data_IF_785619290107
#
_entry.id   IF_785619290107
#
_cell.length_a   1.000
_cell.length_b   1.000
_cell.length_c   1.000
_cell.angle_alpha   90.00
_cell.angle_beta   90.00
_cell.angle_gamma   90.00
#
_symmetry.space_group_name_H-M   'P 1'
#
loop_
_entity.id
_entity.type
_entity.pdbx_description
1 polymer ?
#
# COMPACT_ATOMS: atom_id res chain seq x y z
N UNK A 1 13.79 -37.83 -12.17
CA UNK A 1 12.45 -37.99 -12.70
C UNK A 1 11.58 -38.87 -11.81
N UNK A 2 11.60 -39.61 -10.87
CA UNK A 2 10.26 -40.57 -10.48
C UNK A 2 9.87 -39.44 -9.24
N UNK A 3 9.86 -38.21 -9.21
CA UNK A 3 9.53 -37.47 -8.06
C UNK A 3 8.13 -37.15 -8.50
N UNK A 4 7.81 -36.77 -9.87
CA UNK A 4 6.65 -36.13 -10.98
C UNK A 4 5.77 -37.07 -10.77
N UNK A 5 5.24 -37.93 -10.79
CA UNK A 5 4.20 -39.40 -10.54
C UNK A 5 4.51 -40.18 -9.19
N UNK A 6 2.88 -39.76 -8.72
CA UNK A 6 2.94 -40.56 -7.69
C UNK A 6 1.76 -41.56 -8.08
N UNK A 7 2.16 -42.94 -7.63
CA UNK A 7 0.89 -44.21 -7.99
C UNK A 7 -0.23 -43.27 -6.80
N UNK A 8 -1.36 -44.18 -7.14
CA UNK A 8 -2.50 -44.37 -6.39
C UNK A 8 -2.46 -44.71 -5.05
N UNK A 9 -2.24 -44.03 -4.13
CA UNK A 9 -1.91 -43.98 -2.44
C UNK A 9 -0.91 -43.84 -2.34
N UNK A 10 0.18 -43.50 -3.22
CA UNK A 10 1.60 -42.81 -2.52
C UNK A 10 1.68 -41.03 -2.34
N UNK A 11 2.45 -41.08 -1.09
CA UNK A 11 2.22 -39.79 -0.80
C UNK A 11 3.30 -39.25 -0.78
N UNK A 12 3.81 -37.77 -1.02
CA UNK A 12 4.85 -36.77 -1.02
C UNK A 12 4.95 -35.67 0.09
N UNK A 13 5.99 -35.58 0.67
CA UNK A 13 6.03 -34.83 2.10
C UNK A 13 6.95 -33.96 1.68
N UNK A 14 6.69 -32.80 2.17
CA UNK A 14 7.11 -31.47 2.01
C UNK A 14 8.53 -31.80 2.92
N UNK A 15 9.25 -30.36 2.46
CA UNK A 15 10.67 -30.52 3.55
C UNK A 15 10.36 -29.98 4.54
N UNK A 16 8.98 -29.12 5.15
CA UNK A 16 9.11 -28.99 6.17
C UNK A 16 8.83 -29.95 7.19
N UNK A 17 8.08 -31.04 6.53
CA UNK A 17 7.07 -32.12 6.59
C UNK A 17 5.53 -31.30 7.11
N UNK A 18 5.21 -29.99 7.03
CA UNK A 18 4.10 -29.56 7.64
C UNK A 18 3.01 -30.16 6.07
N UNK A 19 3.14 -30.60 4.67
CA UNK A 19 2.36 -30.46 3.71
C UNK A 19 2.66 -32.25 3.68
N UNK A 20 1.45 -32.99 2.96
CA UNK A 20 1.46 -34.33 2.46
C UNK A 20 0.39 -34.53 0.93
N UNK A 21 1.79 -34.23 0.13
CA UNK A 21 0.79 -34.46 -1.19
C UNK A 21 0.45 -35.24 -1.89
N UNK A 22 -0.86 -35.73 -2.33
CA UNK A 22 -1.32 -37.08 -2.96
C UNK A 22 -1.89 -36.79 -4.29
N UNK A 23 -1.96 -37.67 -4.81
CA UNK A 23 -2.14 -37.45 -6.74
C UNK A 23 -3.55 -38.85 -6.91
N UNK A 24 -4.51 -38.40 -7.29
CA UNK A 24 -5.40 -39.31 -7.95
C UNK A 24 -5.35 -39.37 -9.32
N UNK A 25 -4.67 -38.20 -9.60
CA UNK A 25 -4.31 -38.56 -11.12
C UNK A 25 -3.00 -39.02 -11.29
N UNK A 26 -3.22 -39.92 -12.71
CA UNK A 26 -2.17 -40.71 -13.16
C UNK A 26 -2.08 -40.05 -14.99
N UNK A 27 -1.36 -38.98 -14.96
CA UNK A 27 -0.93 -38.51 -16.40
C UNK A 27 0.52 -37.76 -16.15
N UNK A 28 1.13 -38.06 -18.01
CA UNK A 28 2.53 -37.14 -17.81
C UNK A 28 2.32 -36.02 -17.73
N UNK A 29 3.07 -35.83 -16.59
CA UNK A 29 3.24 -33.99 -17.02
C UNK A 29 3.92 -33.38 -18.52
N UNK A 30 2.79 -32.88 -18.76
CA UNK A 30 3.07 -31.66 -19.88
C UNK A 30 2.65 -30.43 -19.41
N UNK A 31 4.06 -29.53 -19.24
CA UNK A 31 3.63 -27.78 -18.55
C UNK A 31 2.83 -27.23 -19.23
N UNK A 32 1.80 -26.65 -18.89
CA UNK A 32 0.58 -25.60 -19.52
C UNK A 32 1.24 -24.15 -20.85
N UNK A 33 1.13 -24.65 -21.74
CA UNK A 33 1.46 -23.78 -22.66
C UNK A 33 0.80 -22.21 -22.04
N UNK A 34 1.52 -21.42 -21.64
CA UNK A 34 1.27 -19.91 -20.70
C UNK A 34 1.88 -19.33 -21.97
N UNK A 35 1.18 -18.34 -21.97
CA UNK A 35 2.10 -16.81 -22.45
C UNK A 35 2.64 -16.78 -21.16
N UNK A 36 3.95 -15.75 -21.00
CA UNK A 36 5.03 -15.62 -19.69
C UNK A 36 4.22 -14.13 -19.19
N UNK A 37 3.87 -14.67 -18.08
CA UNK A 37 2.85 -13.99 -17.70
C UNK A 37 3.71 -13.97 -15.28
N UNK A 38 4.05 -12.72 -15.09
CA UNK A 38 4.46 -12.89 -13.62
C UNK A 38 3.69 -14.24 -12.61
N UNK A 39 2.43 -14.18 -12.84
CA UNK A 39 1.42 -14.99 -12.05
C UNK A 39 0.91 -15.67 -13.26
N UNK A 40 0.57 -17.05 -13.55
CA UNK A 40 0.36 -17.77 -14.67
C UNK A 40 -1.43 -18.02 -14.41
N UNK A 41 -1.82 -17.58 -15.73
CA UNK A 41 -3.60 -18.03 -15.61
C UNK A 41 -3.58 -19.44 -15.75
N UNK A 42 -3.09 -20.35 -15.45
CA UNK A 42 -3.11 -21.88 -15.82
C UNK A 42 -2.26 -22.42 -15.41
N UNK A 43 -2.37 -23.40 -14.26
CA UNK A 43 -1.20 -23.97 -13.44
C UNK A 43 -1.21 -25.70 -13.93
N UNK A 44 -0.70 -26.37 -13.84
CA UNK A 44 -0.94 -27.76 -14.34
C UNK A 44 -0.03 -28.47 -12.81
N UNK A 45 -1.02 -28.71 -12.14
CA UNK A 45 -0.27 -29.32 -10.68
C UNK A 45 -0.07 -30.97 -11.18
N UNK A 46 1.43 -31.14 -10.55
CA UNK A 46 1.80 -32.59 -10.23
C UNK A 46 2.42 -32.39 -8.51
N UNK A 47 2.58 -33.55 -8.07
CA UNK A 47 2.68 -33.69 -6.30
C UNK A 47 4.09 -33.13 -5.87
N UNK A 48 5.32 -33.14 -6.73
CA UNK A 48 6.87 -32.63 -6.31
C UNK A 48 6.60 -31.42 -6.42
N UNK A 49 5.92 -30.37 -7.42
CA UNK A 49 5.79 -28.98 -7.77
C UNK A 49 5.06 -28.49 -6.64
N UNK A 50 3.72 -29.10 -6.35
CA UNK A 50 2.68 -28.44 -5.68
C UNK A 50 3.56 -28.56 -4.12
N UNK A 51 3.85 -29.40 -3.91
CA UNK A 51 5.05 -29.72 -2.92
C UNK A 51 6.02 -28.78 -2.54
N UNK A 52 6.59 -28.06 -3.35
CA UNK A 52 7.95 -26.95 -3.57
C UNK A 52 7.23 -25.56 -3.43
N UNK A 53 6.24 -25.34 -4.14
CA UNK A 53 5.42 -24.62 -4.08
C UNK A 53 5.09 -23.72 -2.30
N UNK A 54 4.08 -25.38 -1.97
CA UNK A 54 3.69 -24.94 -0.57
C UNK A 54 4.74 -24.32 0.09
N UNK A 55 5.82 -25.28 0.14
CA UNK A 55 6.94 -24.86 0.89
C UNK A 55 7.42 -23.71 0.58
N UNK A 56 7.57 -22.90 -0.69
CA UNK A 56 7.70 -21.87 -1.05
C UNK A 56 7.28 -20.94 -0.60
N UNK A 57 6.15 -20.83 -0.54
CA UNK A 57 4.78 -19.83 -0.04
C UNK A 57 4.77 -19.64 1.19
N UNK A 58 4.78 -21.07 2.05
CA UNK A 58 5.18 -21.09 3.62
C UNK A 58 6.13 -20.34 4.09
N UNK A 59 7.61 -20.46 3.50
CA UNK A 59 8.62 -19.25 3.66
C UNK A 59 8.42 -18.19 4.07
N UNK A 60 7.91 -17.88 2.59
CA UNK A 60 7.66 -16.19 2.26
C UNK A 60 6.70 -16.03 3.39
N UNK A 61 6.03 -16.54 3.98
CA UNK A 61 4.73 -16.45 4.99
C UNK A 61 5.19 -16.42 6.44
N UNK A 62 5.86 -17.03 6.47
CA UNK A 62 6.89 -17.58 7.85
C UNK A 62 7.65 -15.97 7.98
N UNK A 63 8.36 -15.47 6.75
CA UNK A 63 9.14 -13.92 7.03
C UNK A 63 7.94 -13.37 7.23
N UNK A 64 7.62 -12.93 6.51
CA UNK A 64 6.66 -11.71 6.35
C UNK A 64 5.83 -11.64 7.46
N UNK A 65 5.40 -12.93 8.39
CA UNK A 65 4.11 -12.85 9.92
C UNK A 65 5.46 -13.10 10.91
N UNK A 66 6.82 -13.42 10.98
CA UNK A 66 7.85 -13.60 12.43
C UNK A 66 7.42 -14.99 12.47
N UNK A 67 7.01 -15.36 12.30
CA UNK A 67 6.73 -16.83 12.91
C UNK A 67 7.73 -17.96 13.27
N UNK A 68 7.57 -18.50 14.13
CA UNK A 68 8.51 -19.85 14.38
C UNK A 68 8.10 -20.72 13.63
N UNK A 69 9.50 -21.47 12.66
CA UNK A 69 9.07 -22.69 11.71
C UNK A 69 8.57 -23.86 12.60
N UNK A 70 7.85 -23.90 13.74
CA UNK A 70 6.90 -24.60 14.65
C UNK A 70 5.44 -24.73 14.03
N UNK A 71 4.81 -25.62 13.17
CA UNK A 71 3.64 -26.01 13.05
C UNK A 71 3.19 -27.09 13.84
N UNK A 72 2.05 -27.24 14.21
CA UNK A 72 1.35 -28.24 14.71
C UNK A 72 0.57 -29.19 14.50
N UNK A 73 -0.32 -28.72 13.05
CA UNK A 73 -0.92 -29.50 12.46
C UNK A 73 -0.92 -29.59 10.72
N UNK A 74 -0.73 -31.16 10.26
CA UNK A 74 -0.25 -31.53 8.91
C UNK A 74 -1.66 -31.16 7.86
N UNK A 75 -1.16 -30.83 6.54
CA UNK A 75 -1.88 -30.19 5.19
C UNK A 75 -1.56 -31.24 4.49
N UNK A 76 -2.93 -31.75 4.08
CA UNK A 76 -2.90 -33.03 3.79
C UNK A 76 -3.16 -32.06 2.24
N UNK A 77 -2.84 -32.35 1.07
CA UNK A 77 -3.37 -31.64 -0.30
C UNK A 77 -3.49 -32.93 -1.49
N UNK A 78 -4.45 -33.43 -1.94
CA UNK A 78 -5.04 -33.88 -2.50
C UNK A 78 -5.29 -33.76 -3.96
N UNK A 79 -4.10 -34.08 -5.01
CA UNK A 79 -4.69 -33.52 -6.45
C UNK A 79 -6.21 -34.36 -7.19
N UNK A 80 -6.91 -33.83 -7.79
CA UNK A 80 -7.97 -34.47 -8.12
C UNK A 80 -8.64 -34.22 -9.84
N UNK A 81 -8.79 -34.95 -10.42
CA UNK A 81 -9.17 -34.64 -12.02
C UNK A 81 -9.80 -33.44 -11.94
N UNK A 82 -9.85 -32.46 -12.84
CA UNK A 82 -10.33 -31.10 -12.85
C UNK A 82 -10.28 -30.55 -13.96
N UNK A 83 -11.00 -29.48 -14.23
CA UNK A 83 -10.89 -28.35 -15.17
C UNK A 83 -11.01 -26.69 -14.60
N UNK A 84 -10.07 -25.68 -15.68
CA UNK A 84 -9.78 -24.49 -14.94
C UNK A 84 -11.34 -24.19 -14.73
N UNK A 85 -11.22 -23.51 -13.40
CA UNK A 85 -12.75 -22.96 -12.88
C UNK A 85 -13.40 -24.09 -11.65
N UNK A 86 -12.98 -25.13 -12.04
CA UNK A 86 -13.18 -25.92 -10.65
C UNK A 86 -12.74 -25.43 -9.20
N UNK A 87 -13.88 -25.25 -9.05
CA UNK A 87 -12.82 -25.15 -7.28
C UNK A 87 -12.63 -26.17 -6.33
N UNK A 88 -11.56 -25.53 -5.89
CA UNK A 88 -10.30 -26.26 -4.46
C UNK A 88 -11.57 -26.51 -3.48
N UNK A 89 -11.81 -27.69 -2.71
CA UNK A 89 -12.37 -27.50 -1.54
C UNK A 89 -11.71 -28.00 -0.30
N UNK A 90 -11.96 -27.23 0.74
CA UNK A 90 -10.61 -27.68 2.20
C UNK A 90 -11.67 -27.67 3.15
N UNK A 91 -11.03 -28.66 3.92
CA UNK A 91 -12.07 -28.68 5.17
C UNK A 91 -10.79 -29.09 6.29
N UNK A 92 -11.39 -29.15 7.52
CA UNK A 92 -10.75 -29.59 8.63
C UNK A 92 -11.37 -31.51 9.05
N UNK A 93 -10.31 -31.91 9.53
CA UNK A 93 -10.91 -33.15 10.19
C UNK A 93 -10.17 -33.72 11.57
N UNK A 94 -11.00 -34.25 12.66
CA UNK A 94 -10.53 -34.02 13.88
C UNK A 94 -9.60 -35.32 14.06
N UNK A 95 -8.12 -34.84 14.37
CA UNK A 95 -7.19 -36.23 14.66
C UNK A 95 -7.63 -37.10 15.47
N UNK A 96 -7.07 -38.28 15.67
CA UNK A 96 -7.47 -39.60 17.24
C UNK A 96 -6.70 -39.04 17.90
N UNK A 97 -5.65 -38.08 18.04
CA UNK A 97 -4.66 -36.96 19.25
C UNK A 97 -5.66 -36.15 19.53
N UNK A 98 -7.02 -35.39 19.23
CA UNK A 98 -6.99 -34.27 19.26
C UNK A 98 -7.13 -33.12 19.10
N UNK A 99 -5.89 -33.02 18.09
CA UNK A 99 -5.86 -32.01 17.48
C UNK A 99 -6.91 -31.95 16.02
N UNK A 100 -6.35 -30.50 14.96
CA UNK A 100 -7.37 -31.07 13.44
C UNK A 100 -6.17 -30.99 12.88
N UNK A 101 -6.59 -32.08 11.76
CA UNK A 101 -5.57 -32.11 10.21
C UNK A 101 -6.42 -31.21 9.24
N UNK A 102 -5.84 -30.62 8.48
CA UNK A 102 -6.42 -30.23 7.22
C UNK A 102 -6.01 -30.50 6.25
N UNK A 103 -7.39 -30.47 4.92
CA UNK A 103 -6.97 -31.56 4.25
C UNK A 103 -7.88 -30.25 2.54
N UNK A 104 -7.24 -30.30 1.75
CA UNK A 104 -7.31 -29.68 0.57
C UNK A 104 -7.57 -30.63 -0.84
N UNK A 105 -8.94 -30.41 -1.63
CA UNK A 105 -9.20 -31.69 -2.68
C UNK A 105 -8.56 -30.20 -3.90
N UNK A 106 -7.49 -30.55 -4.46
CA UNK A 106 -7.03 -28.91 -5.45
C UNK A 106 -7.21 -29.96 -6.88
N UNK A 107 -7.74 -29.58 -7.80
CA UNK A 107 -8.29 -29.33 -8.93
C UNK A 107 -6.61 -29.52 -10.04
N UNK A 108 -6.52 -30.43 -10.24
CA UNK A 108 -5.28 -30.74 -11.27
C UNK A 108 -4.91 -29.35 -12.39
N UNK A 109 -5.89 -28.47 -12.71
CA UNK A 109 -5.85 -27.53 -13.26
C UNK A 109 -6.02 -26.10 -12.48
N UNK A 110 -5.64 -25.45 -12.79
CA UNK A 110 -6.39 -24.43 -11.49
C UNK A 110 -5.22 -22.46 -11.87
N UNK A 111 -6.03 -21.48 -11.92
CA UNK A 111 -5.27 -21.00 -11.94
C UNK A 111 -4.37 -20.28 -10.56
N UNK A 112 -3.18 -19.79 -10.75
CA UNK A 112 -2.04 -19.88 -10.27
C UNK A 112 -2.38 -18.68 -8.46
N UNK A 113 -2.82 -17.51 -9.00
CA UNK A 113 -3.27 -16.99 -8.58
C UNK A 113 -4.07 -17.73 -7.41
N UNK A 114 -5.33 -18.50 -7.82
CA UNK A 114 -6.43 -19.13 -6.67
C UNK A 114 -5.63 -20.44 -6.11
N UNK A 115 -4.23 -20.88 -6.59
CA UNK A 115 -3.79 -21.53 -5.64
C UNK A 115 -2.90 -21.24 -4.72
N UNK A 116 -2.12 -19.72 -4.86
CA UNK A 116 -1.31 -19.47 -3.50
C UNK A 116 -2.69 -19.28 -2.69
N UNK A 117 -4.09 -18.59 -3.18
CA UNK A 117 -4.78 -18.00 -2.01
C UNK A 117 -5.19 -19.54 -1.27
N UNK A 118 -5.42 -20.11 -1.49
CA UNK A 118 -5.79 -21.45 -0.86
C UNK A 118 -4.63 -22.18 -0.10
N UNK A 119 -3.71 -22.21 -0.44
CA UNK A 119 -2.02 -22.01 0.50
C UNK A 119 -2.19 -21.23 1.93
N UNK A 120 -2.19 -20.40 1.22
CA UNK A 120 -2.46 -19.05 2.10
C UNK A 120 -3.22 -19.26 3.43
N UNK A 121 -4.61 -19.74 2.70
CA UNK A 121 -6.19 -20.06 3.52
C UNK A 121 -5.96 -21.28 4.34
N UNK A 122 -5.24 -22.24 3.89
CA UNK A 122 -4.78 -23.14 4.77
C UNK A 122 -3.65 -23.10 6.22
N UNK A 123 -2.91 -21.91 5.54
CA UNK A 123 -1.88 -21.68 6.19
C UNK A 123 -2.09 -20.57 7.51
N UNK A 124 -2.92 -19.72 7.24
CA UNK A 124 -3.41 -18.85 8.27
C UNK A 124 -4.45 -19.44 9.16
N UNK A 125 -5.84 -20.15 8.47
CA UNK A 125 -6.39 -21.23 9.61
C UNK A 125 -5.68 -22.38 10.68
N UNK A 126 -4.82 -23.24 10.05
CA UNK A 126 -3.86 -23.92 10.66
C UNK A 126 -3.45 -22.72 11.94
N UNK A 127 -2.81 -21.85 11.77
CA UNK A 127 -2.03 -21.06 13.01
C UNK A 127 -3.22 -20.60 14.06
N UNK A 128 -4.57 -19.96 13.12
CA UNK A 128 -5.32 -19.40 13.93
C UNK A 128 -6.16 -20.58 15.11
N UNK A 129 -5.99 -21.69 14.23
CA UNK A 129 -6.77 -23.12 14.91
C UNK A 129 -5.88 -23.47 15.90
N UNK A 130 -4.63 -23.53 16.41
CA UNK A 130 -3.51 -23.84 16.97
C UNK A 130 -3.74 -24.30 18.59
N UNK A 131 -4.75 -23.16 18.93
CA UNK A 131 -5.22 -23.30 20.32
C UNK A 131 -6.44 -23.38 20.67
N UNK A 132 -7.57 -23.58 19.85
CA UNK A 132 -8.49 -23.26 19.72
C UNK A 132 -9.37 -24.76 19.19
N UNK A 133 -10.39 -25.38 19.83
CA UNK A 133 -11.46 -26.40 19.56
C UNK A 133 -12.10 -25.90 18.48
N UNK A 134 -12.84 -24.16 18.19
CA UNK A 134 -13.89 -23.97 17.46
C UNK A 134 -12.85 -23.38 16.15
N UNK A 135 -13.41 -23.45 14.75
CA UNK A 135 -12.98 -23.38 13.39
C UNK A 135 -12.76 -21.81 13.96
N UNK A 136 -11.82 -21.24 13.20
CA UNK A 136 -10.97 -19.51 13.05
C UNK A 136 -12.15 -19.04 12.04
N UNK A 137 -12.88 -18.08 12.24
CA UNK A 137 -13.70 -17.56 10.79
C UNK A 137 -12.78 -16.52 10.90
N UNK A 138 -11.60 -16.43 9.53
CA UNK A 138 -10.93 -15.35 8.93
C UNK A 138 -11.48 -14.27 8.70
N UNK A 139 -11.13 -13.02 8.78
CA UNK A 139 -11.57 -12.08 8.04
C UNK A 139 -11.68 -12.04 6.63
N UNK A 140 -12.45 -11.53 5.84
CA UNK A 140 -12.20 -11.79 4.66
C UNK A 140 -11.25 -10.92 3.63
N UNK A 141 -10.28 -9.93 4.27
CA UNK A 141 -9.72 -9.13 3.53
C UNK A 141 -8.29 -10.60 3.64
N UNK A 142 -7.90 -11.12 4.57
CA UNK A 142 -7.00 -11.09 5.50
C UNK A 142 -5.97 -12.24 4.05
N UNK A 143 -6.78 -13.35 3.80
CA UNK A 143 -6.59 -14.30 2.72
C UNK A 143 -5.78 -13.62 1.41
N UNK A 144 -7.02 -12.38 1.07
CA UNK A 144 -6.50 -12.21 -0.35
C UNK A 144 -5.34 -11.35 -0.10
N UNK A 145 -5.47 -9.99 0.93
CA UNK A 145 -4.43 -9.23 1.22
C UNK A 145 -2.59 -9.95 1.54
N UNK A 146 -2.83 -10.66 2.52
CA UNK A 146 -1.68 -11.77 2.14
C UNK A 146 -1.00 -12.46 0.55
N UNK A 147 -2.26 -13.27 0.07
CA UNK A 147 -1.73 -13.43 -1.44
C UNK A 147 -0.94 -12.44 -1.78
N UNK A 148 -1.90 -10.90 -2.09
CA UNK A 148 -0.97 -10.15 -2.86
C UNK A 148 0.33 -10.01 -2.35
N UNK A 149 0.77 -9.54 -1.17
CA UNK A 149 1.54 -9.09 -0.43
C UNK A 149 2.49 -10.38 -0.83
N UNK A 150 2.69 -11.12 -1.07
CA UNK A 150 3.61 -12.44 -1.71
C UNK A 150 3.26 -12.96 -3.17
N UNK A 151 2.36 -12.67 -3.88
CA UNK A 151 2.28 -12.67 -5.43
C UNK A 151 3.12 -11.33 -5.89
N UNK A 152 3.18 -9.98 -5.50
CA UNK A 152 3.47 -8.73 -6.18
C UNK A 152 5.11 -9.23 -5.56
N UNK A 153 5.45 -9.53 -4.94
CA UNK A 153 7.10 -9.68 -3.99
C UNK A 153 7.72 -10.70 -4.50
N UNK A 154 7.18 -11.45 -4.42
CA UNK A 154 7.83 -13.34 -5.10
C UNK A 154 6.97 -13.70 -6.41
N UNK A 155 6.23 -13.42 -6.54
CA UNK A 155 5.12 -14.05 -7.18
C UNK A 155 5.70 -15.41 -8.84
N UNK A 156 6.83 -14.64 -9.72
CA UNK A 156 7.28 -15.16 -10.88
C UNK A 156 8.24 -16.29 -10.31
N UNK A 157 8.87 -16.32 -9.38
CA UNK A 157 9.67 -17.31 -8.71
C UNK A 157 9.02 -18.33 -7.97
N UNK A 158 7.64 -18.25 -7.32
CA UNK A 158 6.65 -19.03 -6.77
C UNK A 158 6.60 -20.49 -7.91
N UNK A 159 6.01 -20.34 -9.31
CA UNK A 159 5.65 -21.04 -9.64
C UNK A 159 6.50 -21.55 -11.17
N UNK A 160 8.41 -21.46 -10.96
CA UNK A 160 8.99 -22.73 -11.14
C UNK A 160 8.97 -24.02 -11.14
N UNK A 161 8.60 -24.13 -10.45
CA UNK A 161 8.22 -25.95 -10.13
C UNK A 161 7.36 -26.32 -11.78
N UNK A 162 6.52 -25.69 -11.37
CA UNK A 162 5.25 -25.77 -12.65
C UNK A 162 5.69 -25.41 -14.52
N UNK A 163 6.63 -24.84 -14.49
CA UNK A 163 7.26 -24.20 -15.75
C UNK A 163 8.34 -24.08 -15.98
N UNK A 164 9.76 -24.93 -15.65
CA UNK A 164 10.78 -25.43 -15.90
C UNK A 164 11.73 -24.88 -17.10
N UNK A 165 10.83 -24.76 -18.19
CA UNK A 165 11.72 -24.09 -19.28
C UNK A 165 11.43 -22.86 -19.56
N UNK A 166 10.27 -21.88 -18.50
CA UNK A 166 10.34 -20.62 -18.40
C UNK A 166 11.73 -19.83 -18.00
N UNK A 167 12.60 -20.64 -17.08
CA UNK A 167 13.28 -20.03 -16.07
C UNK A 167 14.39 -19.23 -16.63
N UNK A 168 14.70 -19.70 -18.01
CA UNK A 168 15.81 -19.47 -19.16
C UNK A 168 14.96 -17.52 -19.37
N UNK A 169 14.42 -17.34 -18.44
CA UNK A 169 13.46 -15.94 -19.50
C UNK A 169 12.63 -15.02 -18.83
N UNK A 170 13.45 -15.40 -17.36
CA UNK A 170 12.49 -15.10 -16.32
C UNK A 170 13.35 -13.03 -16.01
N UNK A 171 13.52 -13.00 -16.75
CA UNK A 171 13.93 -11.42 -16.56
C UNK A 171 12.83 -10.19 -16.01
N UNK A 172 12.47 -10.81 -15.08
CA UNK A 172 11.58 -10.04 -14.57
C UNK A 172 12.05 -8.86 -13.43
N UNK A 173 11.94 -7.83 -13.80
CA UNK A 173 12.17 -6.73 -13.24
C UNK A 173 11.13 -6.61 -12.00
N UNK A 174 10.92 -6.74 -10.85
CA UNK A 174 10.51 -6.49 -9.95
C UNK A 174 10.68 -4.78 -9.15
N UNK A 175 9.61 -4.51 -9.47
CA UNK A 175 8.98 -2.87 -9.53
C UNK A 175 9.68 -2.85 -7.49
N UNK A 176 10.49 -1.46 -7.86
CA UNK A 176 11.05 -1.31 -6.24
C UNK A 176 9.70 -1.52 -5.19
N UNK A 177 8.54 -0.80 -5.37
CA UNK A 177 7.60 -0.58 -4.78
C UNK A 177 6.92 -1.66 -4.86
N UNK A 178 6.41 -2.72 -3.15
CA UNK A 178 6.09 -3.84 -3.11
C UNK A 178 4.48 -3.95 -3.46
N UNK A 179 3.81 -2.74 -3.39
CA UNK A 179 2.43 -2.06 -3.54
C UNK A 179 2.08 -1.57 -4.85
N UNK A 180 2.91 -2.05 -6.03
CA UNK A 180 2.81 -1.21 -7.33
C UNK A 180 1.44 -1.42 -7.94
N UNK A 181 0.97 -2.44 -8.84
CA UNK A 181 0.02 -3.42 -8.72
C UNK A 181 -1.38 -2.89 -8.30
N UNK A 182 -1.65 -2.78 -6.71
CA UNK A 182 -2.25 -2.66 -5.69
C UNK A 182 -2.64 -0.63 -5.65
N UNK A 183 -1.56 -0.03 -5.93
CA UNK A 183 -1.11 1.29 -5.58
C UNK A 183 -1.83 2.29 -7.34
N UNK A 184 -1.78 1.50 -8.14
CA UNK A 184 -2.44 2.28 -9.68
C UNK A 184 -3.75 1.72 -8.94
N UNK A 185 -4.45 0.91 -8.34
CA UNK A 185 -6.29 0.80 -8.35
C UNK A 185 -6.30 1.55 -7.22
N UNK A 186 -5.98 1.51 -6.34
CA UNK A 186 -6.26 2.14 -5.04
C UNK A 186 -6.56 3.69 -5.24
N UNK A 187 -5.46 4.61 -6.38
CA UNK A 187 -5.67 5.68 -6.61
C UNK A 187 -6.45 6.10 -7.50
N UNK A 188 -7.20 5.26 -8.50
CA UNK A 188 -8.10 5.22 -9.92
C UNK A 188 -9.34 5.48 -8.83
N UNK A 189 -9.79 4.13 -7.59
CA UNK A 189 -10.96 4.21 -7.37
C UNK A 189 -11.43 4.56 -6.21
N UNK A 190 -12.57 4.91 -5.61
CA UNK A 190 -13.01 5.07 -4.09
C UNK A 190 -12.18 4.42 -3.14
N UNK A 191 -12.15 5.45 -1.88
CA UNK A 191 -11.74 4.37 -0.20
C UNK A 191 -12.91 3.17 -0.07
N UNK A 192 -12.38 2.08 0.39
CA UNK A 192 -13.48 1.56 0.88
C UNK A 192 -12.93 1.22 2.42
N UNK A 193 -14.17 1.25 3.25
CA UNK A 193 -13.93 1.65 4.43
C UNK A 193 -13.59 0.25 5.47
N UNK A 194 -13.12 0.05 6.44
CA UNK A 194 -12.79 -1.24 6.99
C UNK A 194 -13.76 -2.44 7.34
N UNK A 195 -15.35 -1.40 7.37
CA UNK A 195 -16.60 -2.54 7.62
C UNK A 195 -16.42 -3.28 6.75
N UNK A 196 -16.14 -2.74 4.99
CA UNK A 196 -16.55 -3.25 4.04
C UNK A 196 -15.47 -3.91 3.75
N UNK A 197 -14.61 -3.79 4.09
CA UNK A 197 -13.41 -4.57 3.87
C UNK A 197 -13.49 -6.06 4.67
N UNK A 198 -14.56 -5.95 6.21
CA UNK A 198 -14.62 -6.99 7.04
C UNK A 198 -15.87 -7.65 6.42
N UNK A 199 -16.86 -6.87 6.26
CA UNK A 199 -18.22 -7.49 5.55
C UNK A 199 -18.44 -6.96 4.25
N UNK A 200 -18.02 -7.29 3.47
CA UNK A 200 -18.13 -6.86 1.87
C UNK A 200 -19.68 -6.86 1.35
N UNK A 201 -20.00 -5.54 1.22
CA UNK A 201 -21.53 -5.40 0.79
C UNK A 201 -21.57 -6.06 -0.90
N UNK A 202 -23.02 -6.65 -1.17
CA UNK A 202 -23.14 -6.87 -2.69
C UNK A 202 -22.66 -6.02 -3.57
N UNK A 203 -22.69 -5.01 -3.87
CA UNK A 203 -21.90 -4.18 -4.95
C UNK A 203 -20.66 -4.43 -5.02
N UNK A 204 -19.80 -5.29 -3.72
CA UNK A 204 -18.56 -6.04 -3.68
C UNK A 204 -18.82 -7.11 -3.90
N UNK A 205 -19.74 -7.78 -4.99
CA UNK A 205 -20.20 -8.83 -4.96
C UNK A 205 -19.31 -10.07 -5.57
N UNK A 206 -18.53 -9.80 -6.30
CA UNK A 206 -16.82 -10.92 -6.71
C UNK A 206 -16.28 -10.70 -5.10
N UNK A 207 -16.01 -9.74 -4.34
CA UNK A 207 -15.36 -10.15 -2.97
C UNK A 207 -13.93 -10.08 -3.24
N UNK A 208 -13.77 -11.45 -2.75
CA UNK A 208 -12.04 -11.82 -2.80
C UNK A 208 -11.58 -11.69 -4.34
N UNK A 209 -12.61 -12.04 -5.25
CA UNK A 209 -12.41 -11.70 -6.46
C UNK A 209 -12.02 -10.78 -7.43
N UNK A 210 -12.51 -9.27 -6.50
CA UNK A 210 -12.62 -8.16 -6.66
C UNK A 210 -11.25 -7.63 -6.85
N UNK A 211 -10.66 -7.08 -7.88
CA UNK A 211 -8.82 -6.46 -8.36
C UNK A 211 -8.89 -5.37 -6.94
N UNK A 212 -10.37 -4.85 -6.99
CA UNK A 212 -10.09 -3.59 -6.38
C UNK A 212 -10.11 -4.12 -4.88
N UNK A 213 -11.18 -4.65 -4.38
CA UNK A 213 -10.86 -5.18 -2.72
C UNK A 213 -10.07 -5.68 -2.78
N UNK A 214 -9.09 -6.22 -3.34
CA UNK A 214 -7.98 -7.63 -3.45
C UNK A 214 -6.63 -6.15 -2.75
N UNK A 215 -6.83 -5.09 -3.68
CA UNK A 215 -5.66 -4.22 -3.72
C UNK A 215 -6.06 -3.15 -2.13
N UNK A 216 -7.04 -3.16 -1.54
CA UNK A 216 -7.69 -2.33 -0.47
C UNK A 216 -7.06 -3.82 0.77
N UNK A 217 -7.60 -4.92 0.76
CA UNK A 217 -6.79 -5.66 1.36
C UNK A 217 -5.48 -5.76 1.46
N UNK A 218 -4.57 -5.51 0.21
CA UNK A 218 -3.11 -5.63 0.81
C UNK A 218 -2.59 -5.02 0.87
N UNK A 219 -3.43 -3.86 0.93
CA UNK A 219 -2.58 -2.82 1.80
C UNK A 219 -2.81 -2.54 3.30
N UNK A 220 -3.91 -3.26 3.37
CA UNK A 220 -4.49 -3.16 5.03
C UNK A 220 -3.57 -4.19 5.16
N UNK A 221 -3.25 -5.16 5.18
CA UNK A 221 -2.34 -6.18 5.22
C UNK A 221 -0.73 -5.73 5.58
N UNK A 222 -0.15 -4.99 4.51
CA UNK A 222 0.99 -4.53 4.41
C UNK A 222 1.41 -3.65 5.84
N UNK A 223 -0.24 -2.07 5.96
CA UNK A 223 0.27 -1.09 7.27
C UNK A 223 0.05 -2.27 8.03
N UNK A 224 -0.90 -2.99 8.73
CA UNK A 224 -0.71 -3.97 9.99
C UNK A 224 0.82 -4.07 9.63
N UNK A 225 0.99 -4.96 9.07
CA UNK A 225 2.75 -5.72 9.25
C UNK A 225 3.63 -4.90 9.68
N UNK A 226 3.69 -3.82 8.98
CA UNK A 226 4.41 -2.32 8.92
C UNK A 226 4.30 -1.18 10.18
N UNK A 227 3.39 -1.91 11.00
CA UNK A 227 3.45 -0.94 12.73
C UNK A 227 4.10 -1.59 13.46
N UNK A 228 4.74 -0.78 14.17
CA UNK A 228 5.72 -1.36 15.55
C UNK A 228 5.07 -2.20 16.10
N UNK A 229 6.17 -3.83 15.91
CA UNK A 229 5.45 -5.06 16.41
C UNK A 229 4.26 -5.69 15.43
N UNK A 230 4.49 -5.34 14.16
CA UNK A 230 3.40 -5.31 13.48
C UNK A 230 3.05 -7.13 13.18
N UNK A 231 4.15 -7.81 12.70
CA UNK A 231 4.23 -9.22 12.70
C UNK A 231 4.18 -9.64 13.94
N UNK A 232 4.09 -9.24 15.25
CA UNK A 232 3.86 -10.05 16.53
C UNK A 232 2.32 -9.85 16.67
N UNK A 233 1.93 -8.67 16.88
CA UNK A 233 0.51 -8.33 16.51
C UNK A 233 -0.22 -8.59 15.73
N UNK A 234 0.15 -9.04 14.91
CA UNK A 234 -0.72 -10.12 13.42
C UNK A 234 -0.87 -11.41 14.08
N UNK A 235 -0.23 -11.87 14.58
CA UNK A 235 0.29 -13.44 15.35
C UNK A 235 -1.07 -13.24 16.80
N UNK A 236 -0.56 -12.02 17.00
CA UNK A 236 -1.31 -12.47 18.27
C UNK A 236 -3.31 -12.16 18.13
N UNK A 237 -3.59 -11.56 16.72
CA UNK A 237 -4.66 -10.99 16.38
C UNK A 237 -5.37 -12.62 15.73
N UNK A 238 -4.20 -13.25 14.97
CA UNK A 238 -5.33 -14.56 14.94
C UNK A 238 -4.93 -15.53 15.43
N UNK A 239 -4.30 -15.82 16.66
CA UNK A 239 -4.89 -16.15 18.14
C UNK A 239 -5.84 -16.01 18.62
N UNK A 240 -5.94 -14.41 18.54
CA UNK A 240 -7.58 -13.97 19.09
C UNK A 240 -8.65 -14.08 18.25
N UNK A 241 -8.54 -14.55 17.06
CA UNK A 241 -10.01 -14.99 16.05
C UNK A 241 -11.00 -15.68 16.61
N UNK A 242 -10.20 -17.35 17.33
CA UNK A 242 -11.23 -18.26 17.64
C UNK A 242 -11.85 -17.98 19.00
N UNK A 243 -11.38 -16.77 19.87
CA UNK A 243 -11.75 -16.55 21.17
C UNK A 243 -12.60 -15.61 21.05
N UNK A 244 -13.34 -14.51 20.07
CA UNK A 244 -13.79 -13.98 19.52
C UNK A 244 -15.25 -14.08 18.87
N UNK A 245 -16.24 -14.18 19.07
CA UNK A 245 -17.62 -14.09 18.19
C UNK A 245 -17.24 -13.11 16.75
N UNK A 246 -16.61 -11.93 17.12
CA UNK A 246 -17.00 -11.22 16.31
C UNK A 246 -15.11 -10.28 15.89
N UNK A 247 -14.96 -10.77 14.81
CA UNK A 247 -13.27 -10.38 14.10
C UNK A 247 -12.89 -8.92 14.82
N UNK A 248 -13.72 -8.26 14.90
CA UNK A 248 -13.95 -6.88 15.01
C UNK A 248 -12.74 -6.45 16.83
N UNK A 249 -13.34 -7.64 17.38
CA UNK A 249 -13.04 -7.20 19.11
C UNK A 249 -11.75 -8.08 18.77
N UNK A 250 -11.47 -9.28 18.38
CA UNK A 250 -9.69 -9.43 18.10
C UNK A 250 -9.30 -8.59 17.82
N UNK A 251 -9.33 -7.75 16.58
CA UNK A 251 -8.30 -7.05 15.64
C UNK A 251 -7.98 -5.51 16.68
N UNK A 252 -9.03 -5.06 17.61
CA UNK A 252 -9.22 -4.42 18.51
C UNK A 252 -8.43 -4.16 19.75
N UNK A 253 -8.32 -5.58 20.28
CA UNK A 253 -6.87 -6.00 21.25
C UNK A 253 -5.90 -6.32 20.95
N UNK A 254 -5.78 -6.87 19.38
CA UNK A 254 -4.21 -7.01 18.99
C UNK A 254 -3.85 -5.45 18.25
N UNK A 255 -3.84 -4.58 18.22
CA UNK A 255 -3.95 -3.38 17.44
C UNK A 255 -3.96 -2.38 18.18
N UNK A 256 -4.73 -2.43 19.39
CA UNK A 256 -4.33 -1.52 20.78
C UNK A 256 -5.88 -0.53 20.14
N UNK A 257 -6.76 -0.72 19.54
CA UNK A 257 -8.34 0.17 19.44
C UNK A 257 -9.32 -0.30 19.83
N UNK A 258 -9.95 0.55 20.83
CA UNK A 258 -11.16 0.35 21.52
C UNK A 258 -12.45 -0.08 21.38
N UNK A 259 -12.93 0.74 20.11
CA UNK A 259 -13.94 0.26 19.09
C UNK A 259 -14.08 0.82 17.80
N UNK A 260 -14.97 0.38 16.81
CA UNK A 260 -14.67 -0.01 15.74
C UNK A 260 -14.84 1.22 14.70
N UNK A 261 -15.24 2.14 15.35
CA UNK A 261 -14.92 3.60 14.93
C UNK A 261 -13.77 4.16 15.40
N UNK A 262 -12.72 3.60 15.71
CA UNK A 262 -11.13 4.06 16.13
C UNK A 262 -10.43 3.23 14.88
N UNK A 263 -10.81 1.78 14.35
CA UNK A 263 -10.00 1.26 13.41
C UNK A 263 -10.68 2.07 12.20
N UNK A 264 -12.20 2.14 12.05
CA UNK A 264 -12.55 2.68 10.64
C UNK A 264 -11.46 4.36 10.35
N UNK A 265 -11.51 5.03 11.80
CA UNK A 265 -10.45 6.08 11.60
C UNK A 265 -9.15 6.20 11.41
N UNK A 266 -8.46 5.07 11.97
CA UNK A 266 -7.18 4.97 11.34
C UNK A 266 -7.03 4.28 10.22
N UNK A 267 -7.85 3.69 9.57
CA UNK A 267 -8.19 3.11 8.28
C UNK A 267 -8.24 4.09 7.15
N UNK A 268 -8.89 5.10 7.56
CA UNK A 268 -8.84 6.24 6.81
C UNK A 268 -8.02 7.18 6.18
N UNK A 269 -7.37 6.97 7.77
CA UNK A 269 -5.89 7.72 7.73
C UNK A 269 -5.14 7.04 6.90
N UNK A 270 -4.58 5.98 7.27
CA UNK A 270 -4.03 4.89 5.76
C UNK A 270 -3.99 5.12 5.12
N UNK A 271 -5.54 4.90 4.32
CA UNK A 271 -5.39 5.67 3.10
C UNK A 271 -5.13 6.72 2.50
N UNK A 272 -5.33 7.69 3.24
CA UNK A 272 -5.62 9.01 2.68
C UNK A 272 -4.01 9.61 2.35
N UNK A 273 -3.25 8.84 3.51
CA UNK A 273 -1.22 9.02 3.55
C UNK A 273 -0.94 7.72 2.36
N UNK A 274 -1.48 7.18 2.11
CA UNK A 274 -1.26 6.06 0.71
C UNK A 274 -1.70 6.65 -0.68
N UNK A 275 -2.68 7.41 -0.53
CA UNK A 275 -3.23 8.37 -1.76
C UNK A 275 -2.12 9.60 -2.24
N UNK A 276 -2.19 10.06 -1.17
CA UNK A 276 -1.19 10.97 -1.37
C UNK A 276 0.28 11.01 -1.48
N UNK A 277 0.45 9.88 -1.63
CA UNK A 277 1.97 9.21 -1.37
C UNK A 277 1.88 8.66 -2.95
N UNK A 278 3.60 8.70 -3.18
CA UNK A 278 4.06 7.72 -4.18
C UNK A 278 4.35 6.47 -3.89
N UNK A 279 5.27 5.97 -4.40
CA UNK A 279 5.82 4.86 -4.51
C UNK A 279 7.65 4.98 -3.78
N UNK A 280 7.70 6.41 -3.93
CA UNK A 280 9.17 6.29 -3.17
C UNK A 280 8.60 7.58 -1.36
N UNK A 281 7.81 7.51 -0.81
CA UNK A 281 6.73 8.01 0.09
C UNK A 281 6.86 9.59 0.06
N UNK A 282 7.26 9.87 -1.54
CA UNK A 282 7.21 11.31 -1.67
C UNK A 282 5.56 11.53 -1.56
N UNK A 283 5.43 12.63 -1.47
CA UNK A 283 4.07 13.31 -1.81
C UNK A 283 3.18 13.68 -3.74
N UNK A 284 2.50 13.09 -3.98
CA UNK A 284 1.78 13.10 -5.19
C UNK A 284 2.10 14.89 -6.34
N UNK A 285 2.58 14.98 -7.26
CA UNK A 285 2.84 16.23 -7.60
C UNK A 285 1.42 17.14 -7.72
N UNK A 286 0.09 16.60 -7.95
CA UNK A 286 -0.86 17.52 -7.53
C UNK A 286 -1.20 17.94 -5.91
N UNK A 287 -0.99 16.90 -5.24
CA UNK A 287 -0.63 17.22 -3.79
C UNK A 287 0.00 18.97 -3.47
N UNK A 288 1.33 18.16 -3.61
CA UNK A 288 2.21 19.07 -3.49
C UNK A 288 2.27 20.40 -4.30
N UNK A 289 1.71 20.65 -5.55
CA UNK A 289 1.41 21.99 -5.98
C UNK A 289 -0.23 23.05 -5.07
N UNK A 290 -0.94 22.19 -4.94
CA UNK A 290 -1.64 22.73 -4.34
C UNK A 290 -0.89 23.06 -2.39
N UNK A 291 -0.18 22.33 -1.83
CA UNK A 291 0.35 22.93 -1.00
C UNK A 291 1.62 24.22 -1.19
N UNK A 292 2.12 24.01 -2.02
CA UNK A 292 2.83 24.91 -2.72
C UNK A 292 1.84 26.22 -2.98
N UNK A 293 1.01 26.49 -3.78
CA UNK A 293 0.39 27.72 -3.85
C UNK A 293 -0.43 28.00 -2.20
N UNK A 294 -0.70 27.06 -1.45
CA UNK A 294 -1.35 28.06 -0.10
C UNK A 294 0.42 28.12 0.64
N UNK A 295 1.39 27.82 0.69
CA UNK A 295 2.67 28.30 1.34
C UNK A 295 2.72 29.63 0.62
N UNK A 296 2.03 29.70 -0.33
CA UNK A 296 2.72 30.94 -1.06
C UNK A 296 2.00 32.59 -0.88
N UNK A 297 0.72 32.42 -0.13
CA UNK A 297 -0.02 32.80 0.57
C UNK A 297 0.37 33.45 1.86
N UNK A 298 0.42 34.68 2.48
CA UNK A 298 0.67 35.77 3.38
C UNK A 298 -0.40 36.04 3.81
N UNK A 299 -0.56 35.79 5.20
CA UNK A 299 -1.76 36.22 6.38
C UNK A 299 -0.92 37.70 6.52
N UNK A 300 -1.44 39.00 6.36
CA UNK A 300 -1.94 40.42 6.61
C UNK A 300 -3.05 40.94 7.51
N UNK A 301 -2.47 41.61 8.27
CA UNK A 301 -3.58 42.56 9.14
C UNK A 301 -4.03 43.66 7.87
N UNK A 302 -5.76 43.87 8.28
CA UNK A 302 -5.92 45.37 7.51
C UNK A 302 -5.77 46.27 8.33
N UNK A 303 -5.36 47.98 8.12
CA UNK A 303 -5.75 48.72 8.92
C UNK A 303 -7.33 48.29 9.10
N UNK A 304 -7.52 48.67 10.60
CA UNK A 304 -9.15 48.48 11.40
C UNK A 304 -9.79 49.64 11.00
N UNK A 305 -10.84 49.11 10.47
CA UNK A 305 -11.55 50.47 10.08
C UNK A 305 -12.59 51.42 11.37
N UNK A 306 -12.11 51.44 12.06
CA UNK A 306 -12.58 52.11 13.40
C UNK A 306 -11.66 51.79 14.40
N UNK A 307 -11.28 53.07 15.53
CA UNK A 307 -10.12 52.72 16.56
C UNK A 307 -10.41 51.66 17.80
N UNK A 308 -11.68 51.31 17.62
CA UNK A 308 -11.94 50.30 18.64
C UNK A 308 -12.26 48.75 17.91
N UNK A 309 -12.48 48.48 16.28
CA UNK A 309 -12.15 47.63 16.04
C UNK A 309 -11.26 46.53 15.72
N UNK A 310 -11.44 45.32 15.74
CA UNK A 310 -9.88 44.57 15.67
C UNK A 310 -9.67 44.52 14.30
N UNK A 311 -8.53 44.46 13.79
CA UNK A 311 -7.73 44.21 12.80
C UNK A 311 -8.52 43.24 12.44
N UNK A 312 -8.65 43.11 10.63
CA UNK A 312 -9.44 42.14 10.33
C UNK A 312 -7.97 41.28 8.83
N UNK A 313 -7.94 40.24 9.36
CA UNK A 313 -7.08 39.51 8.81
C UNK A 313 -7.09 39.15 6.93
N UNK A 314 -6.40 39.09 6.12
CA UNK A 314 -6.36 38.56 5.01
C UNK A 314 -5.33 38.04 4.55
N UNK A 315 -5.66 36.98 3.24
CA UNK A 315 -4.65 36.00 2.98
C UNK A 315 -4.20 37.09 1.31
N UNK A 316 -3.10 37.26 1.46
CA UNK A 316 -2.43 37.82 0.23
C UNK A 316 -1.47 37.22 -0.54
N UNK A 317 -1.19 36.86 -2.09
CA UNK A 317 -0.15 36.46 -2.48
C UNK A 317 1.21 37.13 -2.23
N UNK A 318 2.30 36.76 -1.94
CA UNK A 318 3.81 36.89 -1.65
C UNK A 318 4.35 37.90 -2.41
N UNK A 319 3.86 38.17 -3.46
CA UNK A 319 4.53 39.07 -4.30
C UNK A 319 3.53 40.41 -3.92
N UNK A 320 2.38 40.65 -3.56
CA UNK A 320 1.42 41.72 -3.06
C UNK A 320 2.04 42.42 -1.87
N UNK A 321 2.65 41.02 -0.93
CA UNK A 321 2.91 41.20 0.27
C UNK A 321 4.40 42.15 -0.12
N UNK A 322 4.88 41.59 -0.77
CA UNK A 322 6.64 42.27 -1.13
C UNK A 322 6.41 43.50 -1.54
N UNK A 323 5.68 44.10 -2.08
CA UNK A 323 5.21 45.71 -2.63
C UNK A 323 4.85 46.58 -1.68
N UNK A 324 4.22 46.25 -0.64
CA UNK A 324 4.17 46.84 0.38
C UNK A 324 5.21 47.32 1.38
N UNK A 325 6.41 47.23 0.66
CA UNK A 325 7.48 47.42 1.25
C UNK A 325 7.54 46.98 3.10
N UNK A 326 7.38 45.72 3.85
CA UNK A 326 7.05 45.79 5.12
C UNK A 326 8.48 45.84 5.76
N UNK A 327 8.28 46.43 7.09
CA UNK A 327 10.02 47.03 7.61
C UNK A 327 10.82 45.57 7.92
N UNK A 328 12.10 45.47 7.99
CA UNK A 328 12.72 44.69 7.70
C UNK A 328 13.05 43.42 9.23
N UNK A 329 12.61 43.65 9.94
CA UNK A 329 12.04 42.75 11.48
C UNK A 329 10.69 41.79 10.70
N UNK A 330 9.89 42.73 10.19
CA UNK A 330 8.48 41.75 9.98
C UNK A 330 8.37 40.96 9.04
N UNK A 331 9.11 41.40 7.97
CA UNK A 331 9.84 40.89 6.69
C UNK A 331 10.09 39.45 7.21
N UNK A 332 10.97 39.42 8.04
CA UNK A 332 12.12 38.69 8.22
C UNK A 332 10.82 37.84 9.08
N UNK A 333 10.20 38.43 10.15
CA UNK A 333 9.00 37.17 11.28
C UNK A 333 8.12 36.52 9.87
N UNK A 334 7.85 37.16 8.77
CA UNK A 334 6.59 36.47 8.30
C UNK A 334 7.12 35.40 7.02
N UNK A 335 8.41 36.03 5.95
CA UNK A 335 9.09 35.04 4.75
C UNK A 335 9.46 33.39 5.91
N UNK A 336 10.43 33.70 7.10
CA UNK A 336 11.17 32.45 7.98
C UNK A 336 10.50 31.08 7.57
N UNK A 337 8.73 31.66 8.25
CA UNK A 337 8.27 29.89 8.47
C UNK A 337 7.84 29.70 7.18
N UNK A 338 7.96 30.59 6.27
CA UNK A 338 7.02 30.19 4.50
C UNK A 338 8.61 29.91 4.00
N UNK A 339 10.10 29.66 4.04
CA UNK A 339 10.92 29.46 3.71
C UNK A 339 11.20 27.88 4.39
N UNK A 340 10.49 27.28 5.77
CA UNK A 340 10.99 26.17 6.46
C UNK A 340 9.55 25.77 6.09
N UNK A 341 8.29 26.05 5.65
CA UNK A 341 7.71 25.49 4.69
C UNK A 341 8.24 25.16 3.29
N UNK A 342 8.30 25.65 2.65
CA UNK A 342 9.07 25.16 0.68
C UNK A 342 9.92 24.36 1.54
N UNK A 343 10.81 24.18 2.15
CA UNK A 343 12.37 23.06 2.68
C UNK A 343 11.57 21.68 2.69
N UNK A 344 10.37 21.89 3.56
CA UNK A 344 9.72 20.71 4.21
C UNK A 344 9.24 20.32 2.75
N UNK A 345 8.69 20.86 2.07
CA UNK A 345 7.70 20.64 0.34
C UNK A 345 9.08 20.02 -0.47
N UNK A 346 10.05 20.57 -0.59
CA UNK A 346 10.90 20.32 -1.06
C UNK A 346 11.37 18.60 -1.09
N UNK A 347 11.46 18.64 0.33
CA UNK A 347 11.83 16.97 0.29
C UNK A 347 11.50 15.77 0.36
N UNK A 348 10.18 16.40 0.41
CA UNK A 348 8.81 15.71 0.04
C UNK A 348 8.44 15.24 -1.06
N UNK A 349 9.01 16.15 -2.79
CA UNK A 349 8.77 16.47 -4.11
C UNK A 349 8.95 15.36 -4.28
N UNK A 350 8.65 15.00 -5.64
CA UNK A 350 9.29 14.65 -7.20
C UNK A 350 10.45 15.34 -7.40
N UNK A 351 11.66 15.19 -8.01
CA UNK A 351 12.08 16.03 -8.82
C UNK A 351 12.08 17.00 -9.43
N UNK A 352 10.70 16.96 -10.17
CA UNK A 352 10.47 17.72 -10.53
C UNK A 352 10.10 19.24 -10.18
N UNK A 353 8.91 18.69 -9.39
CA UNK A 353 8.34 19.97 -8.46
C UNK A 353 9.80 20.44 -6.97
N UNK A 354 10.32 19.48 -7.17
CA UNK A 354 11.29 19.96 -5.88
C UNK A 354 12.33 20.62 -6.73
N UNK A 355 12.62 21.28 -7.64
CA UNK A 355 13.34 22.02 -8.65
C UNK A 355 12.60 23.45 -8.48
N UNK A 356 11.37 23.55 -8.66
CA UNK A 356 10.63 24.51 -8.62
C UNK A 356 10.34 24.90 -7.49
N UNK A 357 10.25 24.64 -5.95
CA UNK A 357 10.71 24.93 -4.86
C UNK A 357 11.65 25.35 -4.50
N UNK A 358 12.97 24.30 -4.79
CA UNK A 358 13.97 25.21 -4.42
C UNK A 358 14.41 26.76 -5.05
N UNK A 359 13.75 26.82 -6.47
CA UNK A 359 14.07 28.63 -7.18
C UNK A 359 13.15 29.18 -6.44
N UNK A 360 11.98 29.05 -5.80
CA UNK A 360 11.17 29.91 -5.02
C UNK A 360 11.76 30.16 -3.65
N UNK A 361 12.19 29.33 -2.87
CA UNK A 361 13.93 29.02 -1.78
C UNK A 361 14.62 30.32 -2.54
N UNK A 362 15.21 29.93 -3.36
CA UNK A 362 16.45 30.30 -3.60
C UNK A 362 16.39 32.00 -3.88
N UNK A 363 14.85 32.34 -4.32
CA UNK A 363 14.74 33.79 -4.43
C UNK A 363 14.29 34.42 -2.92
N UNK A 364 13.21 33.79 -2.33
CA UNK A 364 13.24 34.54 -1.21
C UNK A 364 14.45 34.38 -0.01
N UNK A 365 15.34 33.28 -0.10
CA UNK A 365 16.37 33.31 0.85
C UNK A 365 17.46 34.86 0.16
N UNK A 366 17.92 35.01 -1.05
CA UNK A 366 18.56 35.82 -1.87
C UNK A 366 18.03 37.11 -1.53
N UNK A 367 16.51 37.24 -1.14
CA UNK A 367 15.78 38.63 -1.04
C UNK A 367 16.09 38.92 0.37
N UNK A 368 16.28 37.78 0.96
CA UNK A 368 16.47 38.36 2.79
C UNK A 368 17.62 37.88 3.22
N UNK A 369 19.27 37.53 2.17
CA UNK A 369 20.34 38.15 2.46
C UNK A 369 21.00 37.09 3.31
N UNK A 370 20.24 35.66 3.68
CA UNK A 370 20.62 34.19 4.34
C UNK A 370 22.16 34.29 3.77
N UNK A 371 22.90 34.09 2.08
CA UNK A 371 23.62 34.12 1.95
C UNK A 371 24.94 34.82 1.65
N UNK A 372 24.81 36.30 2.19
CA UNK A 372 25.44 37.29 2.20
C UNK A 372 26.22 37.42 3.08
N UNK A 373 27.63 37.78 2.44
CA UNK A 373 28.88 38.11 3.74
C UNK A 373 29.07 39.24 3.95
N UNK A 374 29.27 39.53 5.44
CA UNK A 374 28.90 40.98 6.05
C UNK A 374 29.31 41.93 5.36
N UNK A 375 30.58 42.22 4.73
CA UNK A 375 30.67 43.07 3.59
C UNK A 375 29.38 43.87 2.59
N UNK A 376 29.04 42.52 2.04
CA UNK A 376 28.02 42.53 1.72
C UNK A 376 26.79 42.65 2.01
N UNK A 377 26.16 42.72 3.12
CA UNK A 377 25.02 42.73 3.74
C UNK A 377 24.76 44.30 3.69
N UNK A 378 25.85 44.86 4.19
CA UNK A 378 25.70 46.56 4.59
C UNK A 378 25.76 47.16 3.42
N UNK A 379 26.12 47.08 2.12
CA UNK A 379 25.81 47.33 0.64
C UNK A 379 24.43 47.35 0.45
N UNK A 380 23.73 46.05 1.35
CA UNK A 380 22.41 45.51 0.49
C UNK A 380 21.61 46.06 1.56
N UNK A 381 21.84 47.26 2.72
CA UNK A 381 20.91 47.66 3.43
C UNK A 381 20.90 48.95 2.56
N UNK A 382 21.10 49.04 1.86
CA UNK A 382 21.08 50.71 1.07
C UNK A 382 19.55 50.69 0.22
N UNK A 383 18.93 52.07 0.59
CA UNK A 383 17.43 51.69 0.32
C UNK A 383 17.32 51.28 -1.30
N UNK A 384 18.25 51.97 -1.86
CA UNK A 384 18.18 51.78 -3.44
C UNK A 384 18.81 50.39 -3.96
N UNK A 385 19.08 49.57 -3.28
CA UNK A 385 19.61 48.08 -3.10
C UNK A 385 18.87 47.12 -2.75
N UNK A 386 17.95 47.41 -1.93
CA UNK A 386 17.01 46.98 -1.20
C UNK A 386 15.68 46.82 -2.53
N UNK A 387 14.85 48.19 -2.76
CA UNK A 387 14.18 48.42 -3.84
C UNK A 387 14.89 47.24 -5.24
N UNK A 388 15.80 47.58 -5.93
CA UNK A 388 15.99 46.75 -6.66
C UNK A 388 16.40 45.06 -6.31
N UNK A 389 16.48 45.09 -5.26
CA UNK A 389 16.19 43.54 -4.85
C UNK A 389 14.70 42.53 -4.55
N UNK A 390 14.31 44.09 -4.67
CA UNK A 390 12.81 43.53 -4.07
C UNK A 390 12.04 43.47 -5.68
N UNK A 391 12.38 44.29 -6.43
CA UNK A 391 12.07 44.44 -7.70
C UNK A 391 12.55 42.66 -8.66
N UNK A 392 13.21 43.00 -8.79
CA UNK A 392 13.85 41.32 -8.72
C UNK A 392 13.43 40.48 -8.46
N UNK A 393 13.41 39.86 -7.15
CA UNK A 393 12.56 38.88 -6.28
C UNK A 393 11.40 38.92 -6.73
N UNK A 394 10.59 40.09 -7.22
CA UNK A 394 9.31 39.97 -7.48
C UNK A 394 8.73 39.51 -8.96
N UNK A 395 9.72 39.78 -9.58
CA UNK A 395 9.85 39.63 -11.19
C UNK A 395 10.24 38.25 -11.49
N UNK A 396 11.26 37.33 -10.63
CA UNK A 396 11.47 36.02 -10.70
C UNK A 396 10.36 35.24 -10.18
N UNK A 397 9.61 35.48 -8.67
CA UNK A 397 8.60 35.14 -8.50
C UNK A 397 7.48 35.04 -9.46
N UNK A 398 6.89 35.66 -9.92
CA UNK A 398 6.41 35.86 -11.15
C UNK A 398 6.22 34.84 -12.34
N UNK A 399 7.99 34.47 -12.83
CA UNK A 399 7.85 33.74 -13.63
C UNK A 399 7.87 32.36 -13.03
N UNK A 400 8.07 31.99 -11.89
CA UNK A 400 8.11 30.45 -11.31
C UNK A 400 6.24 30.59 -10.37
N UNK A 401 5.32 31.63 -10.66
CA UNK A 401 3.99 31.33 -10.85
C UNK A 401 3.60 30.99 -12.11
N UNK A 402 4.38 31.59 -13.15
CA UNK A 402 3.62 31.13 -14.43
C UNK A 402 4.26 29.42 -14.83
N UNK A 403 5.23 28.94 -13.93
CA UNK A 403 5.66 27.65 -14.22
C UNK A 403 4.58 26.70 -13.35
N UNK A 404 4.22 27.45 -11.74
CA UNK A 404 3.27 26.74 -10.99
C UNK A 404 2.37 26.65 -11.68
N UNK A 405 1.40 27.85 -12.26
CA UNK A 405 0.27 27.45 -13.27
C UNK A 405 0.39 26.02 -14.40
N UNK A 406 1.23 26.69 -15.46
CA UNK A 406 1.84 25.47 -16.63
C UNK A 406 1.86 23.91 -15.91
N UNK A 407 2.42 23.67 -14.37
CA UNK A 407 2.36 22.54 -13.67
C UNK A 407 1.28 21.97 -13.13
N UNK A 408 0.23 22.84 -12.92
CA UNK A 408 -0.75 22.62 -11.94
C UNK A 408 -2.33 22.09 -12.85
N UNK A 409 -2.88 20.97 -12.62
CA UNK A 409 -3.74 20.12 -13.58
C UNK A 409 -5.16 21.21 -13.59
N UNK A 410 -5.65 21.08 -14.59
CA UNK A 410 -6.36 22.32 -14.78
C UNK A 410 -8.09 22.28 -13.86
N UNK A 411 -8.65 23.10 -13.22
CA UNK A 411 -9.99 22.67 -12.40
C UNK A 411 -10.74 21.08 -12.80
N UNK A 412 -10.94 20.98 -12.28
CA UNK A 412 -12.12 19.70 -12.66
C UNK A 412 -13.26 20.57 -13.31
N UNK A 413 -13.56 20.09 -14.47
CA UNK A 413 -15.22 20.68 -15.36
C UNK A 413 -15.93 20.24 -14.22
N UNK A 414 -16.33 21.21 -14.01
CA UNK A 414 -17.86 21.33 -12.97
C UNK A 414 -18.79 20.54 -14.55
N UNK A 415 -19.22 19.25 -14.56
CA UNK A 415 -20.09 19.42 -15.37
C UNK A 415 -21.60 19.54 -14.20
N UNK A 416 -21.85 20.94 -14.51
CA UNK A 416 -23.02 21.54 -14.58
C UNK A 416 -24.30 20.79 -14.85
N UNK A 417 -24.85 19.96 -15.13
CA UNK A 417 -25.89 19.16 -15.60
C UNK A 417 -26.62 19.06 -14.63
N UNK A 418 -26.86 19.80 -13.74
CA UNK A 418 -28.13 19.65 -12.98
C UNK A 418 -29.92 19.99 -14.11
N UNK A 419 -30.05 18.98 -14.53
CA UNK A 419 -31.89 18.52 -14.95
C UNK A 419 -32.30 19.07 -14.09
N UNK A 420 -32.94 20.51 -14.24
CA UNK A 420 -34.36 21.30 -13.31
C UNK A 420 -35.05 20.33 -14.23
N UNK A 421 -36.39 20.48 -13.23
CA UNK A 421 -36.98 18.96 -12.87
C UNK A 421 -37.92 18.48 -14.54
#
# INVERSE_FOLDING_TARGET
MHAQRLSPGQTLTSRSRQFVVSSLVDAPFAPAANKVKAVPDRVRLHPSGLAQFAESIRDQWVKRFGIASRWQSQIHLQIIPGKLGDTARFGRIPNATGSWDYRASVPHLMPGRELTELIIDLLLTEFAGRYSSTDPVLPPWITPGTTELILQSKGPILFTPFAPQAVGGLNFIHPLDPLHASRELIQKYKPISYLNLTLPPAHLSKGVQDPVYRSHAHLLVHKLLGLPRGSERMQFFLREIPKHKNNARAFGVAFGHESMLKIEQWWAMAQIQFRSRDAFHRWQPEAILAHLSDCLQIETELPPDSPQAKPKTQWVPLQAYLRTDPAPKERALKLTPVLQRLAFLQVNSTPETARLIQDYRETLGAYLGLRSTNIHRAIRTKPTAQATLRERAITKLNLLDTILADMSPPPPETHSKFATP
#
